data_IF_224762658148
#
_entry.id   IF_224762658148
#
_cell.length_a   1.000
_cell.length_b   1.000
_cell.length_c   1.000
_cell.angle_alpha   90.00
_cell.angle_beta   90.00
_cell.angle_gamma   90.00
#
_symmetry.space_group_name_H-M   'P 1'
#
loop_
_entity.id
_entity.type
_entity.pdbx_description
1 polymer ?
#
# COMPACT_ATOMS: atom_id res chain seq x y z
N UNK A 1 -1.89 35.96 14.10
CA UNK A 1 -2.47 34.69 14.42
C UNK A 1 -3.57 33.98 12.95
N UNK A 2 -4.22 34.16 12.58
CA UNK A 2 -4.70 33.61 11.50
C UNK A 2 -3.76 32.94 10.28
N UNK A 3 -2.61 33.59 10.18
CA UNK A 3 -1.53 32.82 9.21
C UNK A 3 -1.05 31.35 9.82
N UNK A 4 -0.69 31.64 11.18
CA UNK A 4 -0.22 30.68 11.71
C UNK A 4 -1.41 29.56 12.04
N UNK A 5 -2.67 30.06 12.28
CA UNK A 5 -3.72 28.75 12.37
C UNK A 5 -3.96 27.89 10.81
N UNK A 6 -3.96 29.05 9.76
CA UNK A 6 -3.80 28.72 8.22
C UNK A 6 -3.05 27.44 8.20
N UNK A 7 -1.54 27.75 8.54
CA UNK A 7 -0.11 27.16 8.72
C UNK A 7 -0.60 26.02 9.11
N UNK A 8 -1.31 25.70 10.47
CA UNK A 8 -1.23 24.63 10.99
C UNK A 8 -2.18 23.84 10.79
N UNK A 9 -3.42 24.42 10.06
CA UNK A 9 -4.31 23.39 9.48
C UNK A 9 -3.97 22.60 8.17
N UNK A 10 -3.06 23.38 7.45
CA UNK A 10 -2.46 22.83 6.44
C UNK A 10 -1.49 21.76 6.16
N UNK A 11 -0.74 21.89 7.63
CA UNK A 11 0.08 20.51 7.39
C UNK A 11 -0.41 19.69 8.63
N UNK A 12 -1.54 19.84 9.62
CA UNK A 12 -2.58 18.78 10.15
C UNK A 12 -3.24 18.11 9.14
N UNK A 13 -3.87 18.66 7.86
CA UNK A 13 -4.55 18.41 7.08
C UNK A 13 -3.83 17.51 5.61
N UNK A 14 -2.55 17.64 5.37
CA UNK A 14 -1.84 16.78 4.97
C UNK A 14 -1.31 15.68 5.46
N UNK A 15 -1.06 15.65 6.90
CA UNK A 15 -0.74 14.57 8.10
C UNK A 15 -2.12 13.28 8.28
N UNK A 16 -3.21 14.46 8.16
CA UNK A 16 -4.76 13.76 8.52
C UNK A 16 -5.05 12.88 7.13
N UNK A 17 -4.64 13.43 6.02
CA UNK A 17 -4.64 12.58 4.19
C UNK A 17 -4.31 11.49 4.57
N UNK A 18 -2.33 11.50 4.96
CA UNK A 18 -1.76 10.24 5.28
C UNK A 18 -2.20 9.29 5.87
N UNK A 19 -2.66 9.70 6.97
CA UNK A 19 -3.38 9.16 8.17
C UNK A 19 -4.33 8.10 7.23
N UNK A 20 -5.40 8.65 6.81
CA UNK A 20 -6.65 8.11 6.53
C UNK A 20 -6.29 7.11 4.93
N UNK A 21 -5.25 7.42 3.96
CA UNK A 21 -4.73 6.39 3.20
C UNK A 21 -4.05 5.26 3.97
N UNK A 22 -3.29 5.72 5.24
CA UNK A 22 -2.62 4.40 5.77
C UNK A 22 -4.26 3.20 6.27
N UNK A 23 -5.32 4.11 6.71
CA UNK A 23 -6.26 3.23 7.26
C UNK A 23 -6.74 2.35 6.14
N UNK A 24 -6.73 3.36 5.09
CA UNK A 24 -7.29 2.45 4.12
C UNK A 24 -7.02 1.23 3.86
N UNK A 25 -5.75 0.49 3.82
CA UNK A 25 -5.40 -0.21 4.17
C UNK A 25 -6.22 -1.59 4.83
N UNK A 26 -6.22 -1.11 6.00
CA UNK A 26 -6.85 -2.07 6.86
C UNK A 26 -8.20 -2.51 6.79
N UNK A 27 -9.46 -1.45 6.43
CA UNK A 27 -10.47 -1.87 5.98
C UNK A 27 -11.12 -2.15 4.23
N UNK A 28 -11.52 -3.32 4.09
CA UNK A 28 -11.46 -3.68 2.60
C UNK A 28 -12.55 -2.91 2.51
N UNK A 29 -13.54 -2.09 2.80
CA UNK A 29 -14.62 -1.85 2.53
C UNK A 29 -14.43 0.26 2.45
N UNK A 30 -14.48 0.58 1.33
CA UNK A 30 -14.36 1.93 1.65
C UNK A 30 -15.38 2.60 2.25
N UNK A 31 -16.61 2.39 2.27
CA UNK A 31 -17.89 3.38 2.93
C UNK A 31 -17.37 3.09 4.90
N UNK A 32 -17.05 1.22 5.36
CA UNK A 32 -16.96 1.18 6.47
C UNK A 32 -14.90 1.75 7.04
N UNK A 33 -14.14 1.89 5.79
CA UNK A 33 -13.08 2.73 6.02
C UNK A 33 -13.25 4.28 6.48
N UNK A 34 -14.18 5.13 6.02
CA UNK A 34 -14.79 5.74 6.32
C UNK A 34 -15.11 6.67 7.89
N UNK A 35 -16.49 5.82 7.85
CA UNK A 35 -16.79 5.61 9.29
C UNK A 35 -16.21 5.73 10.53
N UNK A 36 -15.35 4.10 9.99
CA UNK A 36 -14.52 3.93 10.89
C UNK A 36 -13.04 5.21 11.29
N UNK A 37 -12.51 5.81 10.30
CA UNK A 37 -11.95 6.75 10.34
C UNK A 37 -12.49 7.67 11.22
N UNK A 38 -13.62 8.36 10.66
CA UNK A 38 -14.56 9.52 11.18
C UNK A 38 -14.43 9.31 12.76
N UNK A 39 -14.98 7.49 13.43
CA UNK A 39 -15.45 7.74 15.14
C UNK A 39 -13.57 7.26 15.41
N UNK A 40 -12.58 7.30 14.91
CA UNK A 40 -11.21 7.08 15.42
C UNK A 40 -10.52 8.25 15.25
N UNK A 41 -11.06 9.03 13.99
CA UNK A 41 -10.08 10.59 14.08
C UNK A 41 -10.92 11.73 15.04
N UNK A 42 -11.94 11.94 14.76
CA UNK A 42 -12.64 12.69 15.51
C UNK A 42 -13.32 12.24 16.92
N UNK A 43 -13.52 11.48 17.51
CA UNK A 43 -14.50 11.10 18.35
C UNK A 43 -13.12 11.06 19.63
N UNK A 44 -11.91 10.33 19.29
CA UNK A 44 -10.70 10.16 20.54
C UNK A 44 -10.12 11.06 20.52
N UNK A 45 -9.96 12.58 19.22
CA UNK A 45 -9.70 13.66 19.59
C UNK A 45 -10.83 14.42 20.47
N UNK A 46 -11.78 14.24 20.60
CA UNK A 46 -12.92 15.09 20.94
C UNK A 46 -12.96 15.13 22.36
N UNK A 47 -12.74 13.09 22.55
CA UNK A 47 -12.98 12.60 24.07
C UNK A 47 -11.58 13.37 24.84
N UNK A 48 -10.65 13.37 24.26
CA UNK A 48 -8.98 13.70 24.87
C UNK A 48 -9.41 15.36 25.10
N UNK A 49 -9.78 15.89 24.31
CA UNK A 49 -10.21 17.69 24.44
C UNK A 49 -10.97 17.87 25.92
N UNK A 50 -12.22 16.60 25.67
CA UNK A 50 -12.65 17.18 27.36
C UNK A 50 -12.11 16.72 28.55
N UNK A 51 -11.54 15.18 27.82
CA UNK A 51 -10.90 15.21 29.85
C UNK A 51 -9.27 15.84 29.90
N UNK A 52 -9.07 16.44 28.83
CA UNK A 52 -7.65 17.58 29.76
C UNK A 52 -8.42 18.57 30.13
N UNK A 53 -9.48 19.14 29.08
CA UNK A 53 -10.54 20.19 29.90
C UNK A 53 -10.74 19.90 31.48
N UNK A 54 -11.42 18.64 31.58
CA UNK A 54 -12.03 17.96 32.92
C UNK A 54 -11.05 18.34 33.76
N UNK A 55 -9.85 17.65 33.53
CA UNK A 55 -8.94 17.14 34.40
C UNK A 55 -7.75 18.64 34.26
N UNK A 56 -8.14 19.39 33.89
CA UNK A 56 -7.12 21.27 34.30
C UNK A 56 -5.90 20.44 33.59
N UNK A 57 -5.78 20.37 32.69
CA UNK A 57 -4.26 19.81 31.96
C UNK A 57 -3.64 21.15 31.47
N UNK A 58 -4.42 21.71 30.68
CA UNK A 58 -4.16 23.22 30.21
C UNK A 58 -3.38 24.07 31.48
N UNK A 59 -3.87 24.10 32.81
CA UNK A 59 -3.76 24.80 33.50
C UNK A 59 -1.93 24.61 34.40
N UNK A 60 -1.10 25.86 34.10
CA UNK A 60 0.48 25.31 34.07
C UNK A 60 0.48 25.19 35.75
N UNK A 61 0.89 23.64 35.63
CA UNK A 61 1.19 23.32 37.11
C UNK A 61 2.52 24.20 37.44
N UNK A 62 2.97 24.58 38.61
CA UNK A 62 4.61 24.69 38.96
C UNK A 62 5.07 23.48 39.25
N UNK A 63 4.83 22.47 38.75
CA UNK A 63 5.61 21.16 38.71
C UNK A 63 5.83 20.92 37.08
N UNK A 64 7.09 21.11 37.11
CA UNK A 64 7.78 21.15 35.67
C UNK A 64 7.97 19.67 35.14
N UNK A 65 8.05 18.96 35.86
CA UNK A 65 7.91 17.61 35.71
C UNK A 65 6.74 16.47 35.38
N UNK A 66 5.78 16.95 35.50
CA UNK A 66 4.39 16.79 35.88
C UNK A 66 3.93 17.58 33.94
N UNK A 67 4.38 18.88 33.85
CA UNK A 67 4.19 19.34 32.30
C UNK A 67 4.90 19.00 31.28
N UNK A 68 6.14 18.65 31.87
CA UNK A 68 6.82 17.39 30.45
C UNK A 68 6.55 16.34 30.12
N UNK A 69 6.07 15.78 31.41
CA UNK A 69 5.55 14.30 30.94
C UNK A 69 3.59 13.97 30.45
N UNK A 70 2.79 15.72 30.92
CA UNK A 70 1.78 15.55 30.37
C UNK A 70 2.03 16.31 28.43
N UNK A 71 3.29 17.05 28.55
CA UNK A 71 3.52 17.68 27.29
C UNK A 71 4.29 16.52 26.31
N UNK A 72 4.19 15.34 26.52
CA UNK A 72 5.11 14.11 26.11
C UNK A 72 3.93 13.18 25.17
N UNK A 73 2.93 13.17 26.49
CA UNK A 73 1.83 11.96 26.38
C UNK A 73 1.26 13.08 24.93
N UNK A 74 0.90 14.09 25.42
CA UNK A 74 0.08 14.85 24.28
C UNK A 74 0.40 15.03 22.90
N UNK A 75 2.13 15.25 22.96
CA UNK A 75 3.10 14.87 21.63
C UNK A 75 2.54 13.71 21.23
N UNK A 76 3.03 11.97 22.02
CA UNK A 76 2.32 11.25 20.93
C UNK A 76 0.56 11.34 20.48
N UNK A 77 0.09 11.50 21.40
CA UNK A 77 -1.63 11.55 20.94
C UNK A 77 -1.41 12.66 19.56
N UNK A 78 -0.92 13.41 19.40
CA UNK A 78 -0.67 14.22 18.35
C UNK A 78 0.01 13.82 17.15
N UNK A 79 1.17 13.10 17.51
CA UNK A 79 1.59 12.07 16.37
C UNK A 79 0.41 11.36 15.55
N UNK A 80 -0.02 10.71 16.91
CA UNK A 80 -0.93 9.44 16.23
C UNK A 80 -2.40 10.02 15.84
N UNK A 81 -3.03 10.70 16.22
CA UNK A 81 -4.26 11.54 15.66
C UNK A 81 -3.93 12.68 15.32
N UNK A 82 -3.47 13.12 14.45
CA UNK A 82 -3.00 14.54 13.63
C UNK A 82 -4.14 15.77 13.65
N UNK A 83 -5.45 15.10 13.82
CA UNK A 83 -6.50 16.04 13.61
C UNK A 83 -6.65 16.84 15.15
N UNK A 84 -6.21 16.33 16.27
CA UNK A 84 -6.00 16.58 17.64
C UNK A 84 -5.05 18.42 17.39
N UNK A 85 -3.99 17.95 17.03
CA UNK A 85 -2.87 19.38 16.98
C UNK A 85 -3.77 20.33 16.40
N UNK A 86 -4.79 20.66 15.70
CA UNK A 86 -5.69 21.43 15.37
C UNK A 86 -6.85 21.90 16.41
N UNK A 87 -7.39 21.02 16.92
CA UNK A 87 -8.43 21.30 18.00
C UNK A 87 -7.31 21.65 18.96
N UNK A 88 -6.23 21.16 19.36
CA UNK A 88 -5.48 21.78 20.37
C UNK A 88 -4.84 24.08 20.64
N UNK A 89 -4.46 23.92 19.26
CA UNK A 89 -4.03 24.99 18.87
C UNK A 89 -5.46 25.54 18.68
N UNK A 90 -6.72 25.81 18.11
CA UNK A 90 -7.38 26.41 18.06
C UNK A 90 -7.90 26.73 19.36
N UNK A 91 -7.81 25.61 20.52
CA UNK A 91 -7.81 25.96 21.79
C UNK A 91 -6.53 27.15 22.21
N UNK A 92 -5.93 27.05 22.17
CA UNK A 92 -4.61 27.47 22.94
C UNK A 92 -4.86 29.03 22.50
N UNK A 93 -5.10 29.08 21.32
CA UNK A 93 -5.41 30.69 20.46
C UNK A 93 -6.51 31.30 20.56
N UNK A 94 -7.94 30.63 21.24
CA UNK A 94 -8.50 30.79 22.02
C UNK A 94 -8.30 31.68 23.18
N UNK A 95 -7.44 30.61 24.18
CA UNK A 95 -6.96 30.74 25.60
C UNK A 95 -6.02 31.77 25.50
N UNK A 96 -5.60 32.30 24.89
CA UNK A 96 -4.65 33.56 24.70
C UNK A 96 -4.87 35.08 24.28
N UNK A 97 -6.37 34.68 23.46
CA UNK A 97 -6.87 35.87 22.99
C UNK A 97 -7.95 36.24 23.93
N UNK A 98 -8.29 35.16 24.93
CA UNK A 98 -9.22 35.57 26.73
C UNK A 98 -7.89 36.43 27.45
N UNK A 99 -6.67 36.07 27.10
CA UNK A 99 -5.81 36.27 28.10
C UNK A 99 -5.55 37.97 27.90
N UNK A 100 -5.14 37.93 26.77
CA UNK A 100 -4.74 39.60 25.81
C UNK A 100 -6.03 40.12 26.20
N UNK A 101 -7.73 39.88 26.10
CA UNK A 101 -8.53 40.66 26.56
C UNK A 101 -8.36 40.97 28.09
N UNK A 102 -8.32 40.10 29.03
CA UNK A 102 -8.39 40.15 30.15
C UNK A 102 -7.66 40.62 31.05
N UNK A 103 -6.04 40.77 30.77
CA UNK A 103 -5.16 40.84 31.30
C UNK A 103 -4.19 41.63 30.61
N UNK A 104 -4.29 42.07 29.36
CA UNK A 104 -3.59 43.30 28.13
C UNK A 104 -1.72 42.63 28.00
N UNK A 105 -1.92 41.28 27.71
CA UNK A 105 -0.89 40.56 27.77
C UNK A 105 -0.92 41.11 25.75
N UNK A 106 0.76 41.40 25.46
CA UNK A 106 0.25 41.93 23.98
C UNK A 106 0.97 40.56 22.98
N UNK A 107 0.17 39.87 22.28
CA UNK A 107 0.22 38.89 21.17
C UNK A 107 1.47 39.36 20.46
N UNK A 108 2.40 39.08 20.77
CA UNK A 108 3.59 39.20 19.67
C UNK A 108 3.67 37.30 18.93
N UNK A 109 4.12 37.35 17.44
CA UNK A 109 4.08 36.29 17.05
C UNK A 109 5.22 35.67 18.03
N UNK A 110 5.95 36.12 18.51
CA UNK A 110 7.29 35.34 19.05
C UNK A 110 6.77 35.20 20.87
N UNK A 111 5.62 35.86 21.09
CA UNK A 111 5.03 35.05 22.26
C UNK A 111 4.12 34.01 21.95
N UNK A 112 3.26 33.71 20.58
CA UNK A 112 2.55 32.51 20.11
C UNK A 112 3.58 31.45 20.13
N UNK A 113 4.68 31.68 19.53
CA UNK A 113 5.81 30.29 19.12
C UNK A 113 6.55 30.00 20.50
N UNK A 114 5.98 30.33 21.67
CA UNK A 114 6.69 29.96 22.92
C UNK A 114 5.97 28.97 23.54
N UNK A 115 7.47 27.54 24.09
CA UNK A 115 7.09 26.18 23.93
C UNK A 115 6.11 26.27 24.96
N UNK A 116 5.36 27.34 26.14
CA UNK A 116 4.55 27.42 27.14
C UNK A 116 3.16 27.32 26.51
N UNK A 117 2.60 27.50 25.30
CA UNK A 117 1.74 27.34 24.57
C UNK A 117 1.70 26.52 23.68
N UNK A 118 2.65 25.86 23.33
CA UNK A 118 2.44 24.53 22.79
C UNK A 118 2.30 24.61 20.86
N UNK A 119 2.39 25.41 20.21
CA UNK A 119 1.59 25.75 18.96
C UNK A 119 3.10 25.60 18.57
N UNK A 120 3.75 25.92 18.60
CA UNK A 120 5.45 25.40 17.87
C UNK A 120 5.55 23.73 17.92
N UNK A 121 5.37 23.33 19.28
CA UNK A 121 5.52 22.15 19.44
C UNK A 121 3.93 21.25 18.53
N UNK A 122 3.17 21.69 18.24
CA UNK A 122 2.00 21.27 17.51
C UNK A 122 3.10 21.16 15.97
N UNK A 123 3.41 21.83 15.59
CA UNK A 123 3.68 21.94 14.10
C UNK A 123 4.91 20.98 13.78
N UNK A 124 5.73 20.99 14.90
CA UNK A 124 6.96 19.81 15.26
C UNK A 124 6.27 18.50 14.88
N UNK A 125 4.99 18.42 15.72
CA UNK A 125 4.69 17.36 15.64
C UNK A 125 3.99 16.63 14.66
N UNK A 126 3.16 17.52 13.85
CA UNK A 126 2.40 17.97 12.57
C UNK A 126 3.98 16.88 11.40
N UNK A 127 4.79 17.68 11.08
CA UNK A 127 5.50 17.00 10.49
C UNK A 127 6.15 15.63 11.10
N UNK A 128 6.70 15.51 12.01
CA UNK A 128 6.87 13.94 12.55
C UNK A 128 5.22 13.20 11.69
N UNK A 129 4.92 13.41 12.07
CA UNK A 129 3.13 13.02 11.89
C UNK A 129 3.28 12.62 10.05
N UNK A 130 3.33 13.15 9.67
CA UNK A 130 4.27 12.70 7.93
C UNK A 130 4.80 12.12 7.77
N UNK A 131 5.94 12.61 8.60
CA UNK A 131 7.29 10.91 8.27
C UNK A 131 6.63 10.40 8.46
N UNK A 132 6.06 9.73 9.67
CA UNK A 132 5.67 8.37 10.03
C UNK A 132 4.52 7.78 9.24
N UNK A 133 3.39 8.56 8.99
CA UNK A 133 2.22 8.04 8.09
C UNK A 133 2.98 7.53 6.63
N UNK A 134 3.82 8.49 6.17
CA UNK A 134 4.61 8.66 4.53
C UNK A 134 5.33 7.82 4.59
N UNK A 135 5.98 6.89 5.70
CA UNK A 135 7.04 5.63 5.76
C UNK A 135 6.14 4.25 5.97
N UNK A 136 5.02 4.47 6.97
CA UNK A 136 3.90 3.60 6.98
C UNK A 136 2.92 2.87 5.52
N UNK A 137 2.99 4.30 4.95
CA UNK A 137 1.89 3.74 3.80
C UNK A 137 3.21 3.59 2.53
N UNK A 138 4.37 3.66 2.47
CA UNK A 138 5.20 3.36 1.76
C UNK A 138 5.44 1.40 1.55
N UNK A 139 5.07 1.32 3.40
CA UNK A 139 5.19 -0.09 4.00
C UNK A 139 4.17 -1.08 3.33
N UNK A 140 3.00 -0.74 3.74
CA UNK A 140 1.75 -0.76 3.11
C UNK A 140 1.68 -1.11 1.69
N UNK A 141 2.06 -0.41 0.89
CA UNK A 141 1.41 0.13 -0.79
C UNK A 141 2.70 -1.16 -0.83
N UNK A 142 3.96 -1.13 -0.50
CA UNK A 142 5.03 -2.03 -0.82
C UNK A 142 4.39 -3.95 -0.37
N UNK A 143 3.61 -3.82 0.40
CA UNK A 143 3.36 -4.89 0.97
C UNK A 143 2.18 -5.66 0.40
N UNK A 144 1.24 -4.73 -0.07
CA UNK A 144 0.15 -4.81 -0.87
C UNK A 144 0.21 -5.16 -2.27
N UNK A 145 0.93 -4.33 -2.73
CA UNK A 145 1.40 -4.42 -4.45
C UNK A 145 2.71 -4.92 -4.41
N UNK A 146 3.41 -5.88 -3.63
CA UNK A 146 4.78 -7.05 -3.68
C UNK A 146 3.97 -7.92 -5.16
N UNK A 147 4.91 -7.40 -6.34
CA UNK A 147 4.75 -8.17 -7.90
C UNK A 147 4.95 -9.78 -7.59
N UNK A 148 6.46 -10.05 -6.27
CA UNK A 148 6.43 -11.43 -5.87
C UNK A 148 5.41 -11.65 -5.23
N UNK A 149 4.74 -11.34 -4.77
CA UNK A 149 3.16 -11.95 -4.10
C UNK A 149 2.49 -13.01 -5.65
N UNK A 150 2.87 -14.85 -4.89
CA UNK A 150 2.12 -15.15 -6.09
C UNK A 150 3.10 -15.79 -7.24
N UNK A 151 4.37 -15.32 -7.25
CA UNK A 151 5.32 -15.34 -8.42
C UNK A 151 6.42 -16.70 -7.73
N UNK A 152 5.69 -17.92 -8.29
CA UNK A 152 6.61 -19.03 -7.75
C UNK A 152 8.02 -19.19 -8.79
N UNK A 153 9.42 -19.58 -8.66
CA UNK A 153 10.45 -19.64 -9.75
C UNK A 153 10.00 -21.13 -9.92
N UNK A 154 10.77 -20.67 -11.23
CA UNK A 154 10.56 -22.47 -11.34
C UNK A 154 12.21 -23.04 -11.29
N UNK A 155 11.63 -24.39 -10.58
CA UNK A 155 12.34 -25.41 -10.34
C UNK A 155 13.10 -25.85 -11.34
N UNK A 156 14.76 -26.41 -10.76
CA UNK A 156 15.69 -26.99 -11.75
C UNK A 156 15.04 -27.80 -12.69
N UNK A 157 14.30 -28.78 -12.36
CA UNK A 157 13.90 -29.83 -13.24
C UNK A 157 13.22 -29.45 -14.38
N UNK A 158 12.00 -28.40 -13.59
CA UNK A 158 10.82 -27.71 -14.68
C UNK A 158 11.65 -26.79 -15.98
N UNK A 159 13.08 -25.96 -15.66
CA UNK A 159 13.99 -25.53 -16.55
C UNK A 159 14.21 -26.37 -17.18
N UNK A 160 15.39 -27.93 -16.59
CA UNK A 160 15.63 -28.50 -17.78
C UNK A 160 14.59 -29.13 -18.56
N UNK A 161 13.73 -29.60 -18.17
CA UNK A 161 12.39 -30.32 -19.49
C UNK A 161 12.16 -29.17 -20.12
N UNK A 162 11.74 -27.37 -19.46
CA UNK A 162 11.53 -26.64 -20.79
C UNK A 162 13.03 -26.42 -21.47
N UNK A 163 14.23 -26.33 -21.18
CA UNK A 163 14.71 -26.20 -22.26
C UNK A 163 15.18 -27.25 -22.94
N UNK A 164 14.81 -28.71 -22.56
CA UNK A 164 14.90 -29.59 -23.55
C UNK A 164 14.07 -29.55 -24.54
N UNK A 165 12.33 -29.01 -24.34
CA UNK A 165 11.48 -29.29 -25.24
C UNK A 165 11.38 -27.99 -26.20
N UNK A 166 12.15 -27.23 -25.88
CA UNK A 166 12.68 -25.71 -26.86
C UNK A 166 13.74 -26.09 -27.32
N UNK A 167 14.85 -26.94 -26.91
CA UNK A 167 16.17 -27.36 -28.04
C UNK A 167 15.15 -28.57 -29.35
N UNK A 168 14.42 -29.42 -28.59
CA UNK A 168 13.82 -30.68 -29.79
C UNK A 168 12.40 -29.52 -30.39
N UNK A 169 11.68 -28.65 -29.88
CA UNK A 169 11.34 -28.02 -30.76
C UNK A 169 10.87 -27.26 -32.05
N UNK A 170 9.65 -26.21 -32.17
CA UNK A 170 9.90 -25.05 -33.29
C UNK A 170 11.02 -24.28 -33.23
N UNK A 171 12.11 -24.34 -34.81
CA UNK A 171 13.07 -23.53 -34.40
C UNK A 171 12.63 -22.19 -34.45
N UNK A 172 11.61 -21.43 -34.57
CA UNK A 172 11.28 -20.23 -34.58
C UNK A 172 10.92 -19.84 -33.38
N UNK A 173 10.51 -20.75 -32.40
CA UNK A 173 10.35 -20.80 -31.12
C UNK A 173 11.44 -20.46 -30.35
N UNK A 174 12.44 -21.16 -30.20
CA UNK A 174 13.77 -21.42 -30.02
C UNK A 174 14.26 -19.67 -30.18
N UNK A 175 14.51 -19.35 -31.73
CA UNK A 175 15.09 -17.96 -31.93
C UNK A 175 14.52 -17.17 -31.03
N UNK A 176 13.33 -17.07 -31.11
CA UNK A 176 12.20 -16.19 -30.26
C UNK A 176 13.09 -15.93 -28.87
N UNK A 177 13.17 -17.31 -28.14
CA UNK A 177 13.40 -17.44 -26.67
C UNK A 177 14.88 -16.84 -26.83
N UNK A 178 15.64 -17.56 -27.53
CA UNK A 178 17.02 -17.06 -27.67
C UNK A 178 17.36 -15.39 -27.82
N UNK A 179 16.33 -14.64 -29.18
CA UNK A 179 16.59 -13.52 -29.01
C UNK A 179 16.10 -12.24 -27.87
N UNK A 180 15.05 -13.00 -27.11
CA UNK A 180 14.84 -12.34 -25.58
C UNK A 180 15.59 -12.26 -24.44
N UNK A 181 16.43 -13.66 -24.67
CA UNK A 181 16.86 -13.89 -23.15
C UNK A 181 18.62 -13.53 -23.79
N UNK A 182 19.11 -12.98 -24.77
CA UNK A 182 20.22 -12.27 -25.46
C UNK A 182 19.82 -10.94 -25.01
N UNK A 183 18.64 -10.42 -25.26
CA UNK A 183 18.79 -9.00 -24.82
C UNK A 183 18.08 -8.82 -22.97
N UNK A 184 17.67 -10.08 -22.30
CA UNK A 184 17.73 -9.66 -20.82
C UNK A 184 19.50 -9.29 -20.24
N UNK A 185 19.97 -9.93 -21.39
CA UNK A 185 21.86 -9.71 -21.04
C UNK A 185 22.27 -8.18 -20.99
N UNK A 186 22.21 -7.43 -22.24
CA UNK A 186 22.14 -6.63 -22.35
C UNK A 186 22.34 -5.31 -21.41
N UNK A 187 23.26 -3.94 -21.57
CA UNK A 187 23.23 -3.19 -20.40
C UNK A 187 22.06 -2.24 -20.77
N UNK A 188 21.57 -1.82 -22.20
CA UNK A 188 20.74 -1.49 -22.62
C UNK A 188 19.69 -2.21 -23.47
N UNK A 189 18.47 -2.83 -22.39
CA UNK A 189 17.74 -3.69 -23.27
C UNK A 189 17.06 -2.70 -24.51
N UNK A 190 16.84 -3.48 -25.25
CA UNK A 190 16.35 -2.90 -26.52
C UNK A 190 14.66 -3.13 -26.74
N UNK A 191 14.37 -4.51 -26.36
CA UNK A 191 12.87 -4.84 -26.10
C UNK A 191 11.84 -4.42 -25.26
N UNK A 192 11.30 -3.54 -25.04
CA UNK A 192 10.62 -3.04 -24.00
C UNK A 192 9.38 -4.33 -23.05
N UNK A 193 9.18 -5.01 -23.63
CA UNK A 193 8.29 -6.34 -23.14
C UNK A 193 8.61 -7.62 -23.25
N UNK A 194 9.28 -8.12 -22.07
CA UNK A 194 10.05 -9.35 -22.80
C UNK A 194 9.87 -10.51 -21.40
N UNK A 195 8.68 -11.53 -21.92
CA UNK A 195 8.33 -12.73 -21.08
C UNK A 195 9.53 -13.63 -21.43
N UNK A 196 9.98 -14.24 -20.27
CA UNK A 196 10.44 -15.35 -20.42
C UNK A 196 10.11 -16.72 -19.95
N UNK A 197 10.11 -17.75 -20.18
CA UNK A 197 9.49 -18.64 -19.66
C UNK A 197 8.44 -18.88 -19.02
N UNK A 198 7.34 -17.86 -18.82
CA UNK A 198 6.22 -17.10 -17.95
C UNK A 198 5.33 -18.54 -18.12
N UNK A 199 4.94 -19.04 -17.13
CA UNK A 199 3.74 -19.76 -16.53
C UNK A 199 2.67 -18.81 -15.73
N UNK A 200 1.60 -19.74 -15.71
CA UNK A 200 0.03 -18.85 -15.06
C UNK A 200 -0.49 -19.93 -14.69
N UNK A 201 -0.93 -20.18 -13.29
CA UNK A 201 -1.77 -21.31 -12.71
C UNK A 201 -3.30 -20.67 -12.03
N UNK A 202 -4.44 -20.86 -11.78
CA UNK A 202 -5.53 -20.48 -11.08
C UNK A 202 -5.40 -21.02 -10.48
N UNK A 203 -5.82 -21.06 -9.26
CA UNK A 203 -5.65 -21.66 -7.94
C UNK A 203 -7.13 -21.84 -7.23
N UNK A 204 -7.93 -20.45 -7.20
CA UNK A 204 -9.06 -19.69 -7.19
C UNK A 204 -10.15 -20.90 -8.03
N UNK A 205 -10.71 -22.17 -8.05
CA UNK A 205 -11.32 -22.76 -8.80
C UNK A 205 -12.78 -23.11 -7.70
N UNK A 206 -13.86 -22.84 -8.40
CA UNK A 206 -15.26 -23.75 -8.05
C UNK A 206 -15.34 -24.83 -8.55
N UNK A 207 -15.39 -25.97 -7.82
CA UNK A 207 -15.44 -26.65 -8.10
C UNK A 207 -17.04 -27.79 -7.75
N UNK A 208 -17.78 -27.64 -9.32
CA UNK A 208 -19.27 -28.01 -8.89
C UNK A 208 -19.12 -29.53 -8.04
N UNK A 209 -18.42 -30.79 -7.60
CA UNK A 209 -18.37 -31.76 -7.19
C UNK A 209 -17.05 -32.34 -6.25
N UNK A 210 -16.86 -32.98 -5.32
CA UNK A 210 -15.53 -33.64 -4.86
C UNK A 210 -14.73 -34.54 -5.71
N UNK A 211 -15.58 -35.36 -6.55
CA UNK A 211 -15.74 -36.37 -7.59
C UNK A 211 -14.45 -35.49 -9.16
N UNK A 212 -14.88 -34.27 -8.95
CA UNK A 212 -14.01 -33.13 -10.24
C UNK A 212 -12.90 -33.28 -9.56
N UNK A 213 -12.63 -32.76 -8.18
CA UNK A 213 -11.28 -32.53 -7.20
C UNK A 213 -10.87 -33.99 -7.66
N UNK A 214 -10.96 -34.83 -7.06
CA UNK A 214 -10.43 -36.50 -6.99
C UNK A 214 -10.33 -36.56 -8.96
N UNK A 215 -10.85 -36.51 -9.58
CA UNK A 215 -10.42 -36.51 -11.08
C UNK A 215 -9.31 -35.73 -11.71
N UNK A 216 -9.47 -34.11 -11.39
CA UNK A 216 -8.25 -33.34 -11.22
C UNK A 216 -7.24 -33.91 -10.81
N UNK A 217 -6.93 -34.40 -9.56
CA UNK A 217 -5.88 -35.12 -8.82
C UNK A 217 -5.03 -36.05 -9.48
N UNK A 218 -6.14 -37.03 -10.20
CA UNK A 218 -5.83 -38.25 -10.48
C UNK A 218 -5.22 -38.10 -12.53
N UNK A 219 -5.10 -36.63 -12.69
CA UNK A 219 -4.97 -36.72 -13.84
C UNK A 219 -3.66 -36.57 -14.55
N UNK A 220 -2.70 -37.31 -15.32
CA UNK A 220 -1.71 -36.84 -15.32
C UNK A 220 -1.01 -36.28 -16.76
N UNK A 221 -2.04 -35.88 -17.49
CA UNK A 221 -1.44 -35.13 -18.74
C UNK A 221 -2.95 -34.69 -19.21
N UNK A 222 -3.07 -33.14 -18.41
CA UNK A 222 -4.18 -32.60 -18.54
C UNK A 222 -4.10 -31.80 -19.86
N UNK A 223 -4.94 -31.79 -20.56
CA UNK A 223 -5.25 -30.86 -21.78
C UNK A 223 -5.66 -29.39 -21.49
N UNK A 224 -5.37 -28.82 -22.34
CA UNK A 224 -5.54 -27.08 -22.15
C UNK A 224 -6.98 -26.99 -21.73
N UNK A 225 -7.48 -25.86 -20.61
CA UNK A 225 -8.30 -25.85 -19.90
C UNK A 225 -8.37 -26.87 -18.44
N UNK A 226 -8.02 -28.03 -18.64
CA UNK A 226 -8.60 -29.06 -17.79
C UNK A 226 -7.75 -28.69 -16.06
N UNK A 227 -8.54 -28.94 -15.06
CA UNK A 227 -8.01 -28.88 -14.18
C UNK A 227 -6.81 -29.79 -13.67
N UNK A 228 -5.87 -29.44 -12.58
CA UNK A 228 -4.65 -30.72 -12.72
C UNK A 228 -4.25 -30.14 -11.54
N UNK A 229 -3.16 -31.52 -10.54
CA UNK A 229 -2.43 -30.61 -9.38
C UNK A 229 -1.42 -29.85 -10.12
N UNK A 230 -0.88 -28.80 -9.66
CA UNK A 230 -0.09 -27.94 -9.74
C UNK A 230 1.43 -28.56 -9.88
N UNK A 231 1.92 -27.85 -11.17
CA UNK A 231 3.19 -28.71 -11.36
C UNK A 231 4.11 -27.82 -10.49
N UNK A 232 3.89 -26.21 -10.64
CA UNK A 232 4.43 -25.12 -9.79
C UNK A 232 4.93 -25.79 -8.43
N UNK A 233 4.61 -26.96 -7.96
CA UNK A 233 4.40 -26.80 -6.32
C UNK A 233 3.46 -26.52 -5.10
N UNK A 234 2.42 -25.76 -5.63
CA UNK A 234 1.51 -25.38 -4.91
C UNK A 234 0.90 -26.09 -4.36
N UNK A 235 0.52 -27.27 -4.59
CA UNK A 235 -0.17 -28.67 -3.84
C UNK A 235 -1.41 -28.33 -4.09
N UNK A 236 -2.05 -27.39 -4.84
CA UNK A 236 -3.27 -27.45 -5.19
C UNK A 236 -3.76 -27.99 -6.17
N UNK A 237 -5.24 -27.83 -6.98
CA UNK A 237 -5.77 -28.06 -7.98
C UNK A 237 -5.85 -27.08 -8.44
N UNK A 238 -5.33 -26.81 -9.86
CA UNK A 238 -4.80 -25.90 -10.96
C UNK A 238 -5.56 -25.90 -12.31
N UNK A 239 -5.65 -24.57 -12.62
CA UNK A 239 -5.48 -24.75 -14.18
C UNK A 239 -5.07 -23.68 -14.50
N UNK A 240 -4.08 -24.43 -15.85
CA UNK A 240 -3.09 -23.31 -16.46
C UNK A 240 -3.49 -23.07 -17.92
N UNK A 241 -3.70 -21.53 -17.99
CA UNK A 241 -3.85 -21.16 -19.22
C UNK A 241 -2.99 -21.30 -20.17
N UNK A 242 -1.59 -21.26 -19.99
CA UNK A 242 -0.21 -21.13 -20.36
C UNK A 242 0.85 -21.24 -19.85
N UNK A 243 1.81 -22.18 -20.59
CA UNK A 243 3.30 -22.81 -19.84
C UNK A 243 4.09 -22.03 -20.33
N UNK A 244 5.26 -21.97 -20.39
CA UNK A 244 6.73 -21.48 -20.88
C UNK A 244 6.41 -20.63 -22.05
N UNK A 245 5.98 -19.57 -22.01
CA UNK A 245 5.84 -18.56 -23.11
C UNK A 245 6.66 -17.74 -22.75
N UNK A 246 7.51 -17.97 -24.15
CA UNK A 246 8.47 -16.54 -23.90
C UNK A 246 8.19 -15.13 -25.33
N UNK A 247 8.26 -14.80 -25.53
CA UNK A 247 7.68 -13.22 -25.99
C UNK A 247 8.57 -12.24 -25.87
N UNK A 248 8.94 -11.71 -26.92
CA UNK A 248 9.26 -10.20 -26.86
C UNK A 248 8.49 -8.74 -27.85
N UNK A 249 8.13 -8.27 -27.44
CA UNK A 249 7.24 -6.96 -28.32
C UNK A 249 8.29 -5.76 -28.14
N UNK A 250 8.92 -5.54 -29.32
CA UNK A 250 9.74 -4.38 -29.78
C UNK A 250 8.71 -3.36 -29.74
N UNK A 251 9.69 -2.14 -29.73
CA UNK A 251 9.42 -0.75 -29.65
C UNK A 251 8.54 -0.69 -31.07
N UNK A 252 7.18 0.35 -30.83
CA UNK A 252 6.33 0.25 -32.05
C UNK A 252 5.83 -1.00 -32.47
N UNK A 253 5.71 -2.12 -32.20
CA UNK A 253 5.37 -3.20 -32.92
C UNK A 253 4.16 -3.43 -32.23
N UNK A 254 2.47 -3.79 -33.22
CA UNK A 254 1.57 -4.05 -32.77
C UNK A 254 1.59 -5.38 -32.97
N UNK A 255 1.28 -6.35 -31.55
CA UNK A 255 1.29 -7.24 -31.26
C UNK A 255 -0.87 -7.90 -31.35
N UNK A 256 -1.03 -9.14 -31.91
CA UNK A 256 -2.53 -9.87 -31.59
C UNK A 256 -2.32 -10.58 -31.23
N UNK A 257 -2.77 -11.14 -30.00
CA UNK A 257 -3.13 -12.46 -29.53
C UNK A 257 -4.42 -13.23 -30.17
N UNK A 258 -4.16 -14.20 -31.02
CA UNK A 258 -5.54 -14.79 -31.35
C UNK A 258 -5.42 -16.87 -30.90
N UNK A 259 -6.86 -17.03 -30.98
CA UNK A 259 -7.31 -18.43 -30.07
C UNK A 259 -8.42 -18.82 -29.98
N UNK A 260 -8.78 -19.99 -30.00
CA UNK A 260 -10.55 -19.91 -29.31
C UNK A 260 -10.59 -19.48 -27.91
N UNK A 261 -12.21 -19.36 -27.33
CA UNK A 261 -12.37 -19.21 -26.34
C UNK A 261 -11.69 -19.62 -24.95
N UNK A 262 -11.07 -19.18 -24.22
CA UNK A 262 -10.75 -19.74 -23.02
C UNK A 262 -9.07 -20.45 -23.21
N UNK A 263 -8.23 -19.61 -23.93
CA UNK A 263 -7.08 -20.13 -24.81
C UNK A 263 -6.08 -19.14 -24.21
N UNK A 264 -6.02 -18.23 -22.99
CA UNK A 264 -5.60 -18.13 -22.50
C UNK A 264 -5.74 -16.58 -22.61
N UNK A 265 -5.87 -15.69 -24.08
CA UNK A 265 -5.68 -14.87 -24.23
C UNK A 265 -5.81 -13.31 -23.25
N UNK A 266 -6.70 -13.59 -22.80
CA UNK A 266 -7.16 -11.91 -21.86
C UNK A 266 -6.04 -12.45 -20.31
N UNK A 267 -5.77 -13.85 -20.28
CA UNK A 267 -4.87 -13.83 -18.74
C UNK A 267 -3.54 -13.44 -19.17
N UNK A 268 -2.97 -13.79 -20.27
CA UNK A 268 -1.71 -13.13 -20.77
C UNK A 268 -1.89 -11.87 -20.96
N UNK A 269 -2.67 -11.07 -21.34
CA UNK A 269 -2.46 -9.48 -21.83
C UNK A 269 -2.49 -8.93 -20.19
N UNK A 270 -3.75 -9.60 -19.08
CA UNK A 270 -3.59 -8.93 -17.47
C UNK A 270 -1.87 -9.39 -17.13
N UNK A 271 -1.62 -10.45 -17.25
CA UNK A 271 -0.50 -10.82 -17.19
C UNK A 271 0.44 -9.86 -17.36
N UNK A 272 0.85 -9.66 -18.86
CA UNK A 272 2.08 -8.24 -19.51
C UNK A 272 1.84 -7.22 -18.54
N UNK A 273 0.40 -6.50 -18.72
CA UNK A 273 0.28 -5.41 -17.97
C UNK A 273 0.19 -4.89 -16.57
N UNK A 274 0.54 -6.47 -15.36
CA UNK A 274 0.88 -6.18 -14.55
C UNK A 274 -0.77 -5.95 -13.84
N UNK A 275 -1.51 -5.47 -13.82
CA UNK A 275 -3.03 -5.35 -13.78
C UNK A 275 -3.60 -6.49 -12.99
N UNK A 276 -3.20 -7.18 -12.18
CA UNK A 276 -3.58 -8.23 -11.25
C UNK A 276 -4.23 -7.19 -9.96
N UNK A 277 -5.34 -7.49 -9.70
CA UNK A 277 -6.11 -7.17 -8.52
C UNK A 277 -5.21 -7.98 -7.24
#
# INVERSE_FOLDING_TARGET
MLILLGGIVFICGFACLLFQYCFSYCVKNESNAFIIFFLVNVLVSYAIAVKEHSDNWDKETDNLELNTIIGFILCVIGILFPNYNIIRTLKTLISLGIENRSIGTSISLGSLLKIKYQISTAYIYSIVSIILYANILIFLTKKKYNPKKGVLETTKEMDETFNKELLEGDEDIYNEYRRVNEDKSNEIPTIPIKFIKLGKEYDEIDFESRQEIIDAMNRKNPKYGEYHMSEMGSGHVVMTPFKNLSLGIDRCECFGVLGPNGSGKTSLLNTASFTFP
#
